data_IF_732674786445
#
_entry.id   IF_732674786445
#
_cell.length_a   1.000
_cell.length_b   1.000
_cell.length_c   1.000
_cell.angle_alpha   90.00
_cell.angle_beta   90.00
_cell.angle_gamma   90.00
#
_symmetry.space_group_name_H-M   'P 1'
#
loop_
_entity.id
_entity.type
_entity.pdbx_description
1 polymer ?
#
# COMPACT_ATOMS: atom_id res chain seq x y z
N UNK A 1 -23.93 100.33 11.89
CA UNK A 1 -22.64 99.59 13.06
C UNK A 1 -21.78 98.75 12.01
N UNK A 2 -20.96 98.05 12.83
CA UNK A 2 -19.70 97.40 12.16
C UNK A 2 -20.33 95.96 13.22
N UNK A 3 -19.87 94.70 12.29
CA UNK A 3 -19.99 93.36 13.15
C UNK A 3 -18.84 93.23 14.13
N UNK A 4 -19.11 92.52 15.32
CA UNK A 4 -18.27 92.52 16.51
C UNK A 4 -17.60 91.40 16.25
N UNK A 5 -18.00 90.81 15.02
CA UNK A 5 -16.97 89.24 14.60
C UNK A 5 -15.39 89.22 13.89
N UNK A 6 -14.61 88.54 14.82
CA UNK A 6 -13.39 88.67 13.74
C UNK A 6 -13.48 87.55 12.59
N UNK A 7 -12.49 88.21 11.39
CA UNK A 7 -12.52 86.74 10.40
C UNK A 7 -11.33 86.72 10.53
N UNK A 8 -10.86 85.61 9.42
CA UNK A 8 -9.92 84.06 9.85
C UNK A 8 -8.45 84.87 9.75
N UNK A 9 -8.25 85.94 10.00
CA UNK A 9 -6.86 86.50 9.93
C UNK A 9 -7.37 87.20 11.54
N UNK A 10 -7.55 86.92 11.81
CA UNK A 10 -7.74 87.63 13.40
C UNK A 10 -8.54 88.60 13.37
N UNK A 11 -8.17 89.66 12.64
CA UNK A 11 -8.99 90.95 12.22
C UNK A 11 -10.47 91.61 12.40
N UNK A 12 -10.70 92.46 12.71
CA UNK A 12 -12.20 92.98 12.66
C UNK A 12 -12.94 92.51 11.54
N UNK A 13 -14.00 92.46 11.92
CA UNK A 13 -15.08 92.13 10.22
C UNK A 13 -15.08 93.46 9.56
N UNK A 14 -14.86 93.07 8.26
CA UNK A 14 -15.38 94.58 7.74
C UNK A 14 -16.66 94.62 6.90
N UNK A 15 -17.48 93.69 7.31
CA UNK A 15 -18.94 94.05 6.81
C UNK A 15 -20.11 94.70 8.13
N UNK A 16 -20.63 94.96 7.77
CA UNK A 16 -22.12 95.96 8.21
C UNK A 16 -22.91 94.76 9.02
N UNK A 17 -23.68 94.89 10.24
CA UNK A 17 -24.81 93.95 11.07
C UNK A 17 -26.07 94.13 9.93
N UNK A 18 -26.31 93.63 10.24
CA UNK A 18 -27.81 93.23 9.88
C UNK A 18 -29.28 93.49 10.52
N UNK A 19 -30.23 93.99 10.37
CA UNK A 19 -30.95 94.54 11.25
C UNK A 19 -31.08 93.57 12.41
N UNK A 20 -31.44 93.88 13.76
CA UNK A 20 -31.97 93.64 14.82
C UNK A 20 -30.79 92.43 15.47
N UNK A 21 -29.40 92.29 14.74
CA UNK A 21 -28.16 91.72 14.90
C UNK A 21 -26.56 92.37 15.58
N UNK A 22 -26.16 91.86 16.41
CA UNK A 22 -24.88 92.12 16.36
C UNK A 22 -23.54 92.09 15.59
N UNK A 23 -23.98 91.25 14.29
CA UNK A 23 -23.21 90.27 13.39
C UNK A 23 -23.58 90.63 11.90
N UNK A 24 -22.97 90.54 11.02
CA UNK A 24 -23.08 90.26 10.16
C UNK A 24 -24.04 89.29 9.39
N UNK A 25 -24.67 89.13 8.13
CA UNK A 25 -24.84 88.10 7.33
C UNK A 25 -24.23 86.83 7.75
N UNK A 26 -23.09 86.66 7.69
CA UNK A 26 -21.90 85.55 7.62
C UNK A 26 -21.84 85.04 9.14
N UNK A 27 -21.43 85.95 10.10
CA UNK A 27 -21.66 85.82 11.40
C UNK A 27 -22.68 85.80 12.47
N UNK A 28 -23.58 85.58 11.73
CA UNK A 28 -25.21 84.68 12.30
C UNK A 28 -25.09 83.72 13.24
N UNK A 29 -24.25 83.06 13.17
CA UNK A 29 -23.69 81.83 14.25
C UNK A 29 -23.47 82.43 15.39
N UNK A 30 -22.86 83.35 15.46
CA UNK A 30 -22.06 84.40 16.85
C UNK A 30 -22.93 85.06 17.66
N UNK A 31 -24.59 84.86 17.06
CA UNK A 31 -25.40 85.76 17.81
C UNK A 31 -25.40 85.56 19.57
N UNK A 32 -25.33 83.84 19.74
CA UNK A 32 -25.33 83.45 20.60
C UNK A 32 -23.95 83.52 21.58
N UNK A 33 -23.45 84.21 21.11
CA UNK A 33 -21.81 83.96 22.14
C UNK A 33 -21.82 85.52 22.70
N UNK A 34 -21.47 85.11 24.03
CA UNK A 34 -21.24 86.20 25.28
C UNK A 34 -19.99 87.06 24.32
N UNK A 35 -19.75 88.11 25.60
CA UNK A 35 -18.18 89.31 25.19
C UNK A 35 -17.11 88.02 25.53
N UNK A 36 -17.02 86.88 26.38
CA UNK A 36 -15.98 86.49 27.27
C UNK A 36 -15.45 85.09 25.91
N UNK A 37 -16.62 84.56 24.97
CA UNK A 37 -16.60 83.73 24.10
C UNK A 37 -15.99 84.38 22.93
N UNK A 38 -16.25 85.51 22.53
CA UNK A 38 -15.76 86.32 21.04
C UNK A 38 -14.51 86.56 21.58
N UNK A 39 -13.99 86.74 22.80
CA UNK A 39 -12.78 86.93 23.28
C UNK A 39 -11.34 85.65 22.56
N UNK A 40 -12.25 84.71 22.83
CA UNK A 40 -11.79 82.96 22.50
C UNK A 40 -11.54 82.50 21.24
N UNK A 41 -12.39 82.93 20.52
CA UNK A 41 -12.63 82.64 19.16
C UNK A 41 -11.40 82.23 18.75
N UNK A 42 -11.21 80.97 17.89
CA UNK A 42 -10.40 80.28 17.43
C UNK A 42 -10.83 79.34 16.13
N UNK A 43 -9.75 79.07 14.89
CA UNK A 43 -10.26 78.48 13.57
C UNK A 43 -10.59 77.51 13.67
N UNK A 44 -11.76 76.97 13.30
CA UNK A 44 -12.08 75.70 12.88
C UNK A 44 -11.17 75.05 11.52
N UNK A 45 -10.39 74.41 12.20
CA UNK A 45 -9.31 73.57 11.35
C UNK A 45 -10.12 73.06 9.69
N UNK A 46 -11.25 72.89 9.74
CA UNK A 46 -11.92 72.11 8.03
C UNK A 46 -12.83 73.72 7.32
N UNK A 47 -13.73 74.37 8.09
CA UNK A 47 -14.09 75.50 7.53
C UNK A 47 -13.58 76.68 7.39
N UNK A 48 -12.73 76.72 8.15
CA UNK A 48 -11.48 77.99 8.55
C UNK A 48 -12.41 79.28 8.98
N UNK A 49 -13.47 79.16 9.51
CA UNK A 49 -14.34 80.45 10.07
C UNK A 49 -13.97 80.17 11.71
N UNK A 50 -14.08 81.64 12.15
CA UNK A 50 -14.00 81.66 13.72
C UNK A 50 -15.06 81.01 14.43
N UNK A 51 -14.92 80.13 15.82
CA UNK A 51 -15.91 79.35 16.36
C UNK A 51 -15.08 79.60 18.02
N UNK A 52 -16.06 79.50 19.30
CA UNK A 52 -16.28 79.75 19.84
C UNK A 52 -16.21 77.92 20.61
N UNK A 53 -14.74 77.22 21.12
CA UNK A 53 -14.94 75.72 21.41
C UNK A 53 -14.75 75.89 22.74
N UNK A 54 -15.68 74.91 23.17
CA UNK A 54 -15.31 74.51 24.64
C UNK A 54 -14.20 73.49 24.95
N UNK A 55 -13.23 73.58 25.60
CA UNK A 55 -12.30 72.21 25.60
C UNK A 55 -11.40 72.18 24.88
N UNK A 56 -11.11 70.81 23.95
CA UNK A 56 -9.90 70.83 23.35
C UNK A 56 -10.47 70.63 21.76
N UNK A 57 -11.68 70.98 21.30
CA UNK A 57 -12.35 70.91 19.97
C UNK A 57 -11.61 71.69 19.83
N UNK A 58 -11.18 71.48 17.97
CA UNK A 58 -10.82 72.20 16.60
C UNK A 58 -12.04 72.31 15.59
N UNK A 59 -12.61 71.80 15.65
CA UNK A 59 -14.06 71.41 14.50
C UNK A 59 -15.61 71.80 15.03
N UNK A 60 -15.82 73.45 14.43
CA UNK A 60 -17.50 73.04 14.64
C UNK A 60 -18.21 72.02 14.35
N UNK A 61 -19.42 72.37 14.61
CA UNK A 61 -20.74 71.52 15.29
C UNK A 61 -21.02 70.94 13.70
N UNK A 62 -21.15 72.15 12.56
CA UNK A 62 -21.59 71.73 11.14
C UNK A 62 -20.45 70.96 10.52
N UNK A 63 -19.26 71.25 10.71
CA UNK A 63 -18.25 70.57 10.23
C UNK A 63 -17.80 68.87 10.71
N UNK A 64 -17.95 68.32 11.92
CA UNK A 64 -18.23 67.09 12.37
C UNK A 64 -19.52 66.67 11.60
N UNK A 65 -21.09 66.76 11.78
CA UNK A 65 -21.67 66.64 10.92
C UNK A 65 -21.78 66.14 9.99
N UNK A 66 -21.18 67.11 9.00
CA UNK A 66 -20.49 66.62 7.91
C UNK A 66 -19.52 65.21 7.90
N UNK A 67 -18.60 65.70 8.39
CA UNK A 67 -17.71 64.33 8.70
C UNK A 67 -18.36 63.03 8.60
N UNK A 68 -18.91 63.02 9.66
CA UNK A 68 -20.07 62.19 10.20
C UNK A 68 -20.69 61.52 8.72
N UNK A 69 -21.79 62.34 8.28
CA UNK A 69 -22.33 61.77 7.15
C UNK A 69 -21.49 61.50 5.81
N UNK A 70 -20.32 61.61 5.78
CA UNK A 70 -19.31 61.66 4.66
C UNK A 70 -19.08 60.04 5.17
N UNK A 71 -18.45 59.94 6.48
CA UNK A 71 -18.05 58.45 6.90
C UNK A 71 -19.25 57.58 6.80
N UNK A 72 -19.92 58.20 6.80
CA UNK A 72 -21.53 56.55 6.51
C UNK A 72 -21.71 56.56 5.20
N UNK A 73 -21.84 57.46 4.60
CA UNK A 73 -21.93 57.52 3.27
C UNK A 73 -20.48 56.44 2.28
N UNK A 74 -19.43 56.36 2.86
CA UNK A 74 -18.08 55.83 2.52
C UNK A 74 -18.15 54.26 2.59
N UNK A 75 -19.10 53.90 4.05
CA UNK A 75 -19.42 52.60 4.73
C UNK A 75 -20.37 52.26 3.41
N UNK A 76 -21.27 52.12 3.62
CA UNK A 76 -22.55 51.76 2.60
C UNK A 76 -22.04 51.63 1.08
N UNK A 77 -21.13 52.42 0.84
CA UNK A 77 -20.59 52.09 -0.81
C UNK A 77 -19.71 51.03 -0.46
N UNK A 78 -18.93 50.61 0.58
CA UNK A 78 -18.31 49.88 0.62
C UNK A 78 -18.63 47.93 0.24
N UNK A 79 -18.49 47.92 -1.04
CA UNK A 79 -18.30 46.42 -1.64
C UNK A 79 -17.44 45.36 -1.14
N UNK A 80 -17.77 44.81 -0.21
CA UNK A 80 -17.03 43.52 0.68
C UNK A 80 -16.51 42.79 -0.47
N UNK A 81 -15.29 42.10 -0.12
CA UNK A 81 -14.92 40.89 -0.40
C UNK A 81 -16.02 39.65 -0.42
N UNK A 82 -16.28 38.63 -0.94
CA UNK A 82 -17.36 37.75 -1.09
C UNK A 82 -17.12 36.36 0.24
N UNK A 83 -15.46 35.92 0.32
CA UNK A 83 -15.02 35.18 1.35
C UNK A 83 -15.94 35.20 2.46
N UNK A 84 -16.39 34.63 3.18
CA UNK A 84 -16.43 34.40 4.81
C UNK A 84 -15.64 34.86 5.48
N UNK A 85 -16.19 35.93 6.27
CA UNK A 85 -15.57 36.66 7.32
C UNK A 85 -14.75 37.46 7.18
N UNK A 86 -14.56 37.84 5.80
CA UNK A 86 -13.70 39.40 5.10
C UNK A 86 -14.12 40.67 5.19
N UNK A 87 -13.80 41.46 6.46
CA UNK A 87 -13.92 42.97 5.81
C UNK A 87 -13.02 43.79 5.00
N UNK A 88 -12.42 43.73 4.01
CA UNK A 88 -11.71 44.02 3.46
C UNK A 88 -12.32 44.49 1.84
N UNK A 89 -12.35 45.37 1.34
CA UNK A 89 -13.44 45.72 -0.26
C UNK A 89 -12.76 44.92 -1.16
N UNK A 90 -13.47 44.45 -1.91
CA UNK A 90 -13.42 43.64 -3.06
C UNK A 90 -12.00 44.53 -4.04
N UNK A 91 -11.59 43.43 -4.91
CA UNK A 91 -11.20 44.28 -6.54
C UNK A 91 -12.09 44.65 -7.18
N UNK A 92 -11.19 45.45 -8.53
CA UNK A 92 -12.05 45.66 -9.21
C UNK A 92 -12.49 44.72 -10.19
N UNK A 93 -11.39 43.96 -10.71
CA UNK A 93 -11.19 42.92 -11.35
C UNK A 93 -12.32 41.47 -11.43
N UNK A 94 -12.18 41.07 -9.71
CA UNK A 94 -12.77 40.11 -9.57
C UNK A 94 -13.65 40.63 -7.77
N UNK A 95 -14.07 39.65 -7.44
CA UNK A 95 -15.39 39.14 -6.03
C UNK A 95 -14.41 39.56 -4.89
N UNK A 96 -12.83 39.24 -5.16
CA UNK A 96 -12.64 38.75 -3.71
C UNK A 96 -11.40 40.07 -3.48
N UNK A 97 -10.89 40.28 -2.14
CA UNK A 97 -9.78 41.38 -2.06
C UNK A 97 -8.18 40.81 -2.47
N UNK A 98 -7.63 41.68 -2.51
CA UNK A 98 -5.90 41.01 -2.49
C UNK A 98 -5.49 40.49 -2.01
N UNK A 99 -5.83 39.74 -0.87
CA UNK A 99 -5.59 38.91 0.32
C UNK A 99 -6.06 37.28 -0.15
N UNK A 100 -6.98 37.28 -1.07
CA UNK A 100 -7.84 36.26 -1.39
C UNK A 100 -8.08 35.91 -2.98
N UNK A 101 -6.87 36.18 -3.49
CA UNK A 101 -6.77 36.24 -5.31
C UNK A 101 -6.73 34.83 -5.23
N UNK A 102 -5.98 34.05 -4.52
CA UNK A 102 -6.19 32.67 -4.42
C UNK A 102 -7.75 31.65 -5.20
N UNK A 103 -8.74 32.42 -4.29
CA UNK A 103 -10.15 31.83 -4.40
C UNK A 103 -10.31 31.84 -6.23
N UNK A 104 -10.02 33.05 -6.43
CA UNK A 104 -10.30 33.33 -8.13
C UNK A 104 -10.11 32.32 -8.93
N UNK A 105 -8.31 31.91 -8.21
CA UNK A 105 -8.09 30.24 -9.15
C UNK A 105 -9.01 29.08 -8.87
N UNK A 106 -9.24 29.41 -7.87
CA UNK A 106 -10.15 27.74 -7.49
C UNK A 106 -11.38 28.02 -8.08
N UNK A 107 -11.78 29.61 -7.95
CA UNK A 107 -13.14 29.04 -8.39
C UNK A 107 -13.40 28.91 -10.03
N UNK A 108 -11.83 29.81 -10.84
CA UNK A 108 -11.85 29.18 -12.47
C UNK A 108 -11.34 27.98 -12.34
N UNK A 109 -11.12 26.99 -11.43
CA UNK A 109 -10.32 25.62 -11.61
C UNK A 109 -12.05 24.89 -11.40
N UNK A 110 -12.64 24.73 -10.45
CA UNK A 110 -14.03 24.72 -10.37
C UNK A 110 -14.95 24.61 -11.85
N UNK A 111 -15.04 25.98 -12.08
CA UNK A 111 -15.26 26.44 -13.10
C UNK A 111 -15.21 25.56 -14.90
N UNK A 112 -13.71 24.82 -14.51
CA UNK A 112 -14.00 24.03 -15.43
C UNK A 112 -13.57 22.37 -15.34
N UNK A 113 -14.62 21.92 -13.82
CA UNK A 113 -14.67 20.58 -13.55
C UNK A 113 -13.93 20.29 -13.08
N UNK A 114 -12.65 20.77 -12.60
CA UNK A 114 -11.20 20.22 -12.07
C UNK A 114 -11.45 20.90 -10.31
N UNK A 115 -10.37 20.14 -9.93
CA UNK A 115 -9.90 20.02 -8.29
C UNK A 115 -8.50 21.28 -8.30
N UNK A 116 -8.22 21.77 -7.59
CA UNK A 116 -7.01 22.31 -7.27
C UNK A 116 -6.10 21.49 -6.70
N UNK A 117 -4.59 21.28 -6.65
CA UNK A 117 -3.42 20.44 -5.84
C UNK A 117 -3.88 21.27 -4.70
N UNK A 118 -3.96 20.07 -3.51
CA UNK A 118 -3.61 20.49 -2.04
C UNK A 118 -2.55 21.81 -1.81
N UNK A 119 -1.57 21.28 -2.11
CA UNK A 119 -0.32 22.43 -1.88
C UNK A 119 -0.71 23.70 -2.77
N UNK A 120 -1.86 24.01 -3.30
CA UNK A 120 -2.43 25.44 -3.90
C UNK A 120 -2.29 26.94 -3.04
N UNK A 121 -2.35 26.14 -1.10
CA UNK A 121 -1.85 27.47 -0.42
C UNK A 121 -0.38 27.46 -0.13
N UNK A 122 0.64 27.09 -0.81
CA UNK A 122 1.87 26.81 -1.06
C UNK A 122 2.65 27.31 -2.43
N UNK A 123 1.50 27.67 -3.54
CA UNK A 123 1.68 28.35 -4.33
C UNK A 123 1.78 27.22 -5.79
N UNK A 124 1.13 25.81 -5.79
CA UNK A 124 1.03 25.24 -6.47
C UNK A 124 -0.07 25.81 -7.47
N UNK A 125 -0.35 25.62 -8.90
CA UNK A 125 -1.27 25.91 -9.54
C UNK A 125 -1.81 24.64 -10.31
N UNK A 126 -1.20 23.50 -10.09
CA UNK A 126 -1.59 22.53 -11.08
C UNK A 126 -3.51 22.83 -10.94
N UNK A 127 -4.08 22.45 -11.99
CA UNK A 127 -5.52 22.08 -11.57
C UNK A 127 -5.73 20.08 -12.11
N UNK A 128 -6.08 19.61 -11.49
CA UNK A 128 -6.50 18.14 -11.61
C UNK A 128 -7.77 17.54 -11.75
N UNK A 129 -8.16 16.53 -12.38
CA UNK A 129 -9.43 16.33 -12.67
C UNK A 129 -9.93 15.49 -11.30
N UNK A 130 -11.67 15.68 -11.66
CA UNK A 130 -12.14 15.40 -10.32
C UNK A 130 -11.87 14.18 -9.64
N UNK A 131 -11.75 12.93 -10.79
CA UNK A 131 -11.55 11.64 -10.41
C UNK A 131 -10.16 11.21 -9.92
N UNK A 132 -9.06 11.91 -10.17
CA UNK A 132 -8.17 12.28 -9.95
C UNK A 132 -7.72 11.55 -8.50
N UNK A 133 -6.95 10.50 -8.48
CA UNK A 133 -6.95 9.24 -7.40
C UNK A 133 -6.11 10.06 -5.81
N UNK A 134 -5.46 11.35 -6.02
CA UNK A 134 -4.78 11.75 -5.06
C UNK A 134 -4.93 13.54 -4.93
N UNK A 135 -4.72 13.82 -3.78
CA UNK A 135 -4.81 15.33 -3.28
C UNK A 135 -4.27 16.52 -4.40
N UNK A 136 -2.80 15.46 -4.49
CA UNK A 136 -1.77 16.24 -4.38
C UNK A 136 -1.12 16.22 -6.04
N UNK A 137 -0.65 17.08 -7.07
CA UNK A 137 -0.02 16.72 -8.51
C UNK A 137 1.09 15.80 -8.11
N UNK A 138 1.58 15.56 -9.35
CA UNK A 138 2.52 14.37 -9.60
C UNK A 138 3.69 14.99 -9.23
N UNK A 139 4.19 16.39 -9.46
CA UNK A 139 4.84 16.82 -9.62
C UNK A 139 5.52 16.98 -7.77
N UNK A 140 4.27 17.59 -7.04
CA UNK A 140 4.20 18.13 -5.45
C UNK A 140 4.19 16.74 -4.87
N UNK A 141 3.94 15.34 -5.16
CA UNK A 141 3.96 14.71 -4.91
C UNK A 141 5.47 13.89 -5.15
N UNK A 142 6.03 14.02 -6.09
CA UNK A 142 7.41 13.50 -6.25
C UNK A 142 8.81 14.11 -5.35
N UNK A 143 8.08 15.72 -5.09
CA UNK A 143 8.66 16.77 -4.29
C UNK A 143 9.01 15.82 -2.83
N UNK A 144 7.72 15.79 -2.48
CA UNK A 144 7.60 15.03 -1.13
C UNK A 144 8.65 13.49 -1.19
N UNK A 145 8.15 12.75 -1.96
CA UNK A 145 8.83 11.32 -2.12
C UNK A 145 10.47 11.70 -1.86
N UNK A 146 10.90 12.53 -2.44
CA UNK A 146 12.67 13.12 -2.86
C UNK A 146 12.75 13.89 -1.11
N UNK A 147 12.50 14.64 -0.71
CA UNK A 147 12.72 15.39 0.73
C UNK A 147 12.64 14.28 1.69
N UNK A 148 11.76 13.31 1.92
CA UNK A 148 11.17 12.01 2.24
C UNK A 148 12.77 11.23 2.56
N UNK A 149 12.56 10.37 1.10
CA UNK A 149 13.86 9.93 0.90
C UNK A 149 15.14 10.37 0.95
N UNK A 150 15.48 12.03 0.94
CA UNK A 150 16.94 12.44 1.38
C UNK A 150 16.89 12.05 2.94
N UNK A 151 15.82 12.70 3.58
CA UNK A 151 15.95 12.46 4.79
C UNK A 151 15.55 11.30 5.81
N UNK A 152 15.33 10.31 5.10
CA UNK A 152 15.73 8.72 5.71
C UNK A 152 17.06 8.20 5.14
N UNK A 153 17.79 9.16 4.21
CA UNK A 153 18.97 8.18 4.06
C UNK A 153 20.22 9.15 5.13
N UNK A 154 20.00 10.31 4.74
CA UNK A 154 20.46 11.17 6.35
C UNK A 154 20.51 10.28 7.27
N UNK A 155 19.38 10.52 8.07
CA UNK A 155 19.31 9.53 9.07
C UNK A 155 20.06 8.13 9.35
N UNK A 156 19.73 7.43 8.12
CA UNK A 156 20.31 6.00 8.08
C UNK A 156 22.12 6.28 8.09
N UNK A 157 23.10 7.22 7.39
CA UNK A 157 23.97 7.26 7.68
C UNK A 157 24.41 8.17 8.96
N UNK A 158 23.68 8.67 9.55
CA UNK A 158 23.85 9.22 10.84
C UNK A 158 23.97 7.94 11.72
N UNK A 159 23.25 7.13 11.68
CA UNK A 159 23.11 5.98 12.44
C UNK A 159 24.23 5.03 12.51
N UNK A 160 24.86 4.98 11.32
CA UNK A 160 25.76 4.19 10.78
C UNK A 160 27.28 4.88 11.11
N UNK A 161 27.08 6.51 11.14
CA UNK A 161 28.60 6.93 11.31
C UNK A 161 28.76 7.34 12.90
N UNK A 162 27.71 7.73 13.55
CA UNK A 162 27.82 8.73 15.08
C UNK A 162 26.92 7.87 15.34
N UNK A 163 27.23 6.42 16.16
CA UNK A 163 26.43 5.36 17.04
C UNK A 163 26.36 6.16 17.82
N UNK A 164 25.38 6.77 19.01
CA UNK A 164 25.21 6.78 20.38
C UNK A 164 24.57 5.47 20.99
N UNK A 165 25.00 5.25 22.34
CA UNK A 165 23.93 4.44 23.19
C UNK A 165 23.20 4.96 24.13
N UNK A 166 22.87 6.41 23.96
CA UNK A 166 21.19 6.84 24.99
C UNK A 166 20.63 7.40 23.49
N UNK A 167 20.72 7.92 22.41
CA UNK A 167 20.06 7.68 21.21
C UNK A 167 20.31 7.46 20.15
N UNK A 168 19.26 7.66 19.15
CA UNK A 168 19.05 6.59 18.22
C UNK A 168 18.05 6.90 17.12
N UNK A 169 17.99 7.63 16.18
CA UNK A 169 17.30 8.40 14.74
C UNK A 169 16.33 6.71 14.33
N UNK A 170 15.21 7.49 13.96
CA UNK A 170 13.78 6.53 13.69
C UNK A 170 14.43 6.47 12.05
N UNK A 171 14.49 4.94 11.06
CA UNK A 171 14.54 5.79 9.97
C UNK A 171 13.10 5.05 9.09
N UNK A 172 12.18 5.67 9.87
CA UNK A 172 11.02 6.23 9.70
C UNK A 172 9.93 7.48 9.69
N UNK A 173 10.21 7.98 10.98
CA UNK A 173 9.48 9.44 11.04
C UNK A 173 10.87 10.16 11.17
N UNK A 174 11.92 9.73 11.10
CA UNK A 174 13.36 10.54 10.99
C UNK A 174 13.91 11.49 12.58
N UNK A 175 12.71 11.11 13.24
CA UNK A 175 13.36 11.56 14.45
C UNK A 175 14.23 10.97 15.57
N UNK A 176 14.83 11.80 16.19
CA UNK A 176 16.10 11.31 17.40
C UNK A 176 15.80 11.15 18.17
N UNK A 177 15.22 9.67 19.57
CA UNK A 177 14.51 9.78 20.06
C UNK A 177 15.09 8.33 21.00
N UNK A 178 15.20 8.17 22.05
CA UNK A 178 15.80 7.38 23.28
C UNK A 178 15.81 6.00 23.11
N UNK A 179 16.94 5.37 23.27
CA UNK A 179 17.33 3.69 22.47
C UNK A 179 16.51 2.94 23.26
N UNK A 180 15.64 3.08 24.21
CA UNK A 180 14.42 2.10 24.69
C UNK A 180 13.25 2.39 23.72
N UNK A 181 13.19 2.84 23.02
CA UNK A 181 12.00 3.63 21.73
C UNK A 181 12.04 2.41 20.89
N UNK A 182 13.84 1.58 20.46
CA UNK A 182 13.73 1.05 19.49
C UNK A 182 14.06 -0.26 20.00
N UNK A 183 13.87 -0.81 21.04
CA UNK A 183 13.89 -2.75 21.55
C UNK A 183 12.73 -2.68 21.07
N UNK A 184 12.66 -3.95 20.32
CA UNK A 184 11.54 -4.72 19.42
C UNK A 184 11.50 -6.25 20.80
N UNK A 185 10.98 -7.27 20.14
CA UNK A 185 10.57 -8.33 20.28
C UNK A 185 11.77 -8.98 20.40
N UNK A 186 12.27 -10.04 21.88
CA UNK A 186 12.79 -10.66 22.06
C UNK A 186 14.39 -9.89 21.77
N UNK A 187 14.25 -8.49 22.55
CA UNK A 187 15.13 -7.56 22.89
C UNK A 187 16.47 -7.22 21.78
N UNK A 188 15.52 -7.09 20.35
CA UNK A 188 16.13 -7.01 19.21
C UNK A 188 16.09 -5.40 18.91
N UNK A 189 17.39 -4.90 18.67
CA UNK A 189 17.44 -3.85 18.62
C UNK A 189 16.99 -3.67 16.90
N UNK A 190 15.87 -2.50 16.72
CA UNK A 190 15.74 -2.83 15.69
C UNK A 190 15.66 -0.99 15.00
N UNK A 191 15.40 -0.41 13.66
CA UNK A 191 15.82 0.10 12.86
C UNK A 191 14.89 1.51 12.95
N UNK A 192 13.34 0.86 13.21
CA UNK A 192 12.23 2.44 13.62
C UNK A 192 11.83 2.17 14.99
N UNK A 193 11.20 3.73 15.37
CA UNK A 193 10.74 3.74 16.98
C UNK A 193 9.53 3.13 17.38
N UNK A 194 9.41 2.85 18.18
CA UNK A 194 8.14 2.01 18.61
C UNK A 194 6.41 2.63 18.29
N UNK A 195 6.38 3.78 18.44
CA UNK A 195 5.46 4.30 17.55
C UNK A 195 5.50 4.46 16.17
N UNK A 196 6.38 4.20 15.29
CA UNK A 196 6.28 3.79 14.34
C UNK A 196 5.75 2.45 14.42
N UNK A 197 6.42 1.25 14.36
CA UNK A 197 5.96 -0.28 14.15
C UNK A 197 4.35 -0.14 14.82
N UNK A 198 4.29 0.45 15.34
CA UNK A 198 2.92 0.44 16.46
C UNK A 198 1.70 0.69 15.22
N UNK A 199 2.13 1.99 14.64
CA UNK A 199 1.75 2.40 13.53
C UNK A 199 1.20 1.36 12.69
N UNK A 200 2.65 1.16 12.37
CA UNK A 200 2.84 0.24 10.84
C UNK A 200 1.87 -1.58 11.26
N UNK A 201 1.53 -1.87 12.35
CA UNK A 201 1.02 -3.19 12.87
C UNK A 201 -0.77 -2.93 12.50
N UNK A 202 -0.51 -1.62 12.82
CA UNK A 202 -2.27 -1.66 13.05
C UNK A 202 -2.61 -1.01 11.66
N UNK A 203 -1.85 -0.72 10.45
CA UNK A 203 -1.99 -0.45 9.20
C UNK A 203 -2.45 -1.77 8.76
N UNK A 204 -1.21 -2.73 8.92
CA UNK A 204 -0.89 -4.06 8.50
C UNK A 204 -1.98 -5.03 8.66
N UNK A 205 -2.85 -4.57 10.09
CA UNK A 205 -4.27 -5.09 10.45
C UNK A 205 -5.26 -5.03 9.55
N UNK A 206 -5.48 -3.75 8.99
CA UNK A 206 -6.58 -2.79 8.32
C UNK A 206 -6.13 -3.92 6.70
N UNK A 207 -4.88 -4.06 5.81
CA UNK A 207 -4.57 -4.51 4.78
C UNK A 207 -5.06 -6.05 4.58
N UNK A 208 -6.04 -6.24 3.30
CA UNK A 208 -6.49 -7.23 3.43
C UNK A 208 -5.23 -8.31 3.17
N UNK A 209 -5.14 -9.49 3.87
CA UNK A 209 -4.54 -10.43 3.85
C UNK A 209 -4.16 -11.21 2.85
N UNK A 210 -5.02 -11.12 1.94
CA UNK A 210 -5.12 -12.56 1.11
C UNK A 210 -4.15 -11.71 -0.39
N UNK A 211 -4.77 -10.31 -0.81
CA UNK A 211 -4.78 -9.65 -1.52
C UNK A 211 -2.55 -9.23 -1.35
N UNK A 212 -1.98 -9.04 0.01
CA UNK A 212 -0.90 -8.91 0.35
C UNK A 212 -0.26 -10.40 0.09
N UNK A 213 -0.65 -11.06 0.05
CA UNK A 213 -0.29 -12.91 0.56
C UNK A 213 -0.14 -13.24 -1.72
N UNK A 214 -1.20 -12.70 -2.21
CA UNK A 214 -1.08 -12.75 -3.49
C UNK A 214 0.18 -11.96 -4.50
N UNK A 215 -0.02 -10.73 -3.98
CA UNK A 215 0.94 -9.84 -4.41
C UNK A 215 2.66 -10.36 -4.39
N UNK A 216 3.06 -10.96 -2.85
CA UNK A 216 3.98 -11.63 -2.54
C UNK A 216 4.40 -12.59 -3.57
N UNK A 217 2.93 -13.40 -3.73
CA UNK A 217 3.19 -15.00 -4.63
C UNK A 217 3.76 -14.76 -6.27
N UNK A 218 3.17 -13.45 -6.45
CA UNK A 218 3.71 -12.92 -8.02
C UNK A 218 4.72 -12.42 -8.18
N UNK A 219 5.82 -11.73 -6.80
CA UNK A 219 6.41 -11.11 -6.93
C UNK A 219 7.89 -12.44 -7.35
N UNK A 220 8.31 -12.14 -8.56
CA UNK A 220 9.63 -13.32 -8.76
C UNK A 220 11.16 -12.67 -7.84
N UNK A 221 11.10 -11.27 -7.84
CA UNK A 221 12.03 -10.70 -6.20
C UNK A 221 11.41 -11.66 -4.69
N UNK A 222 10.48 -11.60 -4.74
CA UNK A 222 10.14 -12.22 -3.31
C UNK A 222 10.83 -13.71 -3.46
N UNK A 223 10.27 -14.31 -4.45
CA UNK A 223 10.34 -15.81 -4.51
C UNK A 223 11.88 -15.90 -4.76
N UNK A 224 12.97 -15.51 -5.14
CA UNK A 224 14.65 -15.57 -5.13
C UNK A 224 14.69 -14.92 -4.10
N UNK A 225 14.23 -14.24 -3.15
CA UNK A 225 14.43 -14.16 -1.83
C UNK A 225 14.65 -15.11 -0.47
N UNK A 226 12.93 -15.94 -1.30
CA UNK A 226 12.83 -16.88 -0.49
C UNK A 226 14.02 -18.28 -0.49
N UNK A 227 14.43 -18.81 -2.04
CA UNK A 227 15.51 -19.48 -2.26
C UNK A 227 16.70 -19.42 -1.33
N UNK A 228 17.51 -18.12 -0.96
CA UNK A 228 18.37 -17.68 -0.65
C UNK A 228 18.64 -17.95 0.49
N UNK A 229 17.15 -17.35 1.09
CA UNK A 229 16.92 -17.79 2.74
C UNK A 229 16.77 -18.99 3.37
N UNK A 230 15.83 -19.90 2.02
CA UNK A 230 15.53 -21.43 2.66
C UNK A 230 16.97 -22.10 2.32
N UNK A 231 18.02 -22.45 1.31
CA UNK A 231 18.29 -22.95 1.13
C UNK A 231 19.79 -23.20 2.51
N UNK A 232 20.42 -22.25 3.20
CA UNK A 232 21.13 -22.37 4.18
C UNK A 232 20.35 -23.46 5.47
N UNK A 233 19.10 -23.10 5.68
CA UNK A 233 18.28 -23.92 6.38
C UNK A 233 18.20 -25.55 6.06
N UNK A 234 18.51 -25.20 4.65
CA UNK A 234 18.37 -27.38 4.14
C UNK A 234 20.39 -27.63 4.10
N UNK A 235 21.12 -26.88 4.12
CA UNK A 235 22.57 -27.13 4.01
C UNK A 235 22.76 -27.36 2.61
N UNK A 236 22.05 -26.68 1.34
CA UNK A 236 21.95 -26.36 0.44
C UNK A 236 22.93 -25.07 -0.61
N UNK A 237 23.85 -25.19 -1.39
CA UNK A 237 24.59 -23.79 -1.85
C UNK A 237 23.25 -23.46 -2.70
N UNK A 238 23.31 -22.02 -2.60
CA UNK A 238 22.48 -21.00 -3.40
C UNK A 238 23.72 -19.85 -4.82
N UNK A 239 23.57 -20.58 -6.13
CA UNK A 239 24.80 -19.42 -6.32
C UNK A 239 24.42 -19.00 -7.53
N UNK A 240 22.93 -18.99 -8.33
CA UNK A 240 22.62 -18.44 -9.23
C UNK A 240 22.36 -16.59 -8.75
N UNK A 241 22.77 -16.24 -9.47
CA UNK A 241 22.19 -14.54 -9.98
C UNK A 241 20.98 -14.52 -9.92
N UNK A 242 20.48 -13.17 -9.70
CA UNK A 242 19.17 -12.91 -10.06
C UNK A 242 18.56 -12.90 -11.14
N UNK A 243 19.88 -12.58 -12.38
CA UNK A 243 19.59 -12.41 -13.56
C UNK A 243 19.35 -14.18 -14.22
N UNK A 244 20.39 -14.98 -13.64
CA UNK A 244 19.99 -16.33 -13.90
C UNK A 244 19.11 -17.00 -13.65
N UNK A 245 18.68 -16.81 -12.30
CA UNK A 245 17.21 -16.96 -11.72
C UNK A 245 16.13 -16.87 -12.14
N UNK A 246 15.63 -15.08 -13.04
CA UNK A 246 14.62 -14.72 -13.88
C UNK A 246 14.80 -15.31 -15.07
N UNK A 247 16.13 -15.44 -15.46
CA UNK A 247 16.04 -16.15 -17.02
C UNK A 247 15.64 -17.78 -16.91
N UNK A 248 15.99 -18.21 -15.85
CA UNK A 248 15.58 -19.84 -15.64
C UNK A 248 13.92 -19.66 -15.51
N UNK A 249 13.90 -19.00 -14.56
CA UNK A 249 11.94 -19.22 -13.92
C UNK A 249 10.83 -18.94 -14.84
N UNK A 250 11.55 -18.00 -16.21
CA UNK A 250 10.35 -16.94 -16.87
C UNK A 250 10.46 -18.40 -18.58
N UNK A 251 11.16 -19.14 -17.88
CA UNK A 251 10.91 -20.57 -19.28
C UNK A 251 9.57 -21.23 -19.01
N UNK A 252 9.23 -22.54 -19.42
CA UNK A 252 8.37 -23.28 -19.80
C UNK A 252 8.93 -24.07 -18.56
N UNK A 253 7.63 -25.05 -17.73
CA UNK A 253 8.19 -26.19 -17.11
C UNK A 253 9.30 -26.98 -17.64
N UNK A 254 10.46 -27.65 -17.59
CA UNK A 254 10.89 -28.32 -18.14
C UNK A 254 10.25 -29.86 -18.37
N UNK A 255 9.52 -30.00 -17.41
CA UNK A 255 8.53 -31.50 -17.14
C UNK A 255 7.34 -31.30 -18.26
N UNK A 256 6.41 -30.61 -17.77
CA UNK A 256 5.22 -30.68 -18.50
C UNK A 256 5.22 -29.28 -19.47
N UNK A 257 6.06 -28.63 -20.16
CA UNK A 257 6.01 -27.63 -20.86
C UNK A 257 5.44 -25.94 -20.68
N UNK A 258 4.70 -26.69 -19.60
CA UNK A 258 3.89 -25.01 -18.53
C UNK A 258 4.46 -24.04 -18.34
N UNK A 259 4.08 -22.39 -18.77
CA UNK A 259 4.41 -21.65 -17.89
C UNK A 259 3.12 -21.11 -17.20
N UNK A 260 2.94 -20.76 -15.97
CA UNK A 260 2.30 -20.46 -15.34
C UNK A 260 1.50 -18.92 -16.11
N UNK A 261 0.59 -18.94 -15.57
CA UNK A 261 -0.21 -17.31 -15.92
C UNK A 261 0.63 -15.89 -15.30
N UNK A 262 0.65 -16.50 -14.02
CA UNK A 262 1.73 -15.52 -13.91
C UNK A 262 3.07 -14.61 -14.03
N UNK A 263 3.44 -15.51 -15.01
CA UNK A 263 4.52 -15.31 -15.97
C UNK A 263 5.92 -16.04 -15.57
N UNK A 264 5.75 -16.74 -14.68
CA UNK A 264 6.90 -17.19 -13.85
C UNK A 264 6.90 -19.03 -13.21
N UNK A 265 7.56 -19.51 -13.04
CA UNK A 265 8.06 -21.09 -12.71
C UNK A 265 8.37 -21.03 -11.28
N UNK A 266 8.81 -22.34 -10.53
CA UNK A 266 9.83 -22.46 -9.23
C UNK A 266 11.05 -22.95 -10.03
N UNK A 267 12.26 -22.95 -9.35
CA UNK A 267 13.36 -24.08 -9.89
C UNK A 267 12.98 -25.52 -9.37
N UNK A 268 13.15 -26.58 -10.11
CA UNK A 268 13.92 -27.87 -9.71
C UNK A 268 14.93 -28.00 -9.79
N UNK A 269 15.85 -28.73 -8.79
CA UNK A 269 16.98 -29.26 -8.86
C UNK A 269 16.95 -30.62 -10.08
N UNK A 270 17.64 -31.18 -10.92
CA UNK A 270 17.69 -32.23 -11.59
C UNK A 270 18.17 -33.27 -10.74
N UNK A 271 19.40 -33.06 -10.28
CA UNK A 271 20.01 -33.91 -8.93
C UNK A 271 19.93 -33.23 -7.49
N UNK A 272 19.00 -33.89 -6.86
CA UNK A 272 18.33 -33.62 -5.36
C UNK A 272 19.72 -33.44 -4.46
N UNK A 273 20.74 -33.92 -5.09
CA UNK A 273 22.00 -33.48 -4.15
C UNK A 273 22.81 -33.17 -4.29
N UNK A 274 22.91 -31.93 -5.03
CA UNK A 274 23.65 -30.91 -5.43
C UNK A 274 22.84 -29.93 -4.84
N UNK A 275 23.09 -28.45 -5.28
CA UNK A 275 22.87 -27.20 -4.83
C UNK A 275 22.26 -26.98 -6.35
N UNK A 276 21.97 -25.00 -5.68
CA UNK A 276 21.19 -24.28 -6.77
C UNK A 276 22.46 -23.77 -7.50
N UNK A 277 22.72 -24.60 -8.37
CA UNK A 277 23.68 -23.97 -9.38
C UNK A 277 23.45 -24.13 -11.00
N UNK A 278 24.14 -23.31 -12.03
CA UNK A 278 23.32 -23.42 -13.10
C UNK A 278 22.78 -24.20 -13.93
N UNK A 279 24.12 -25.44 -14.03
CA UNK A 279 24.38 -26.60 -14.48
C UNK A 279 23.14 -27.52 -13.94
N UNK A 280 22.74 -27.27 -12.91
CA UNK A 280 21.83 -27.97 -12.20
C UNK A 280 20.21 -27.62 -11.62
N UNK A 281 20.10 -26.69 -12.32
CA UNK A 281 18.74 -25.76 -12.17
C UNK A 281 17.79 -25.79 -13.43
N UNK A 282 16.91 -26.33 -13.52
CA UNK A 282 15.49 -26.59 -14.04
C UNK A 282 14.58 -25.45 -13.93
N UNK A 283 13.47 -24.73 -14.73
CA UNK A 283 12.04 -24.12 -14.63
C UNK A 283 11.38 -25.23 -14.02
N UNK A 284 10.75 -25.41 -13.43
CA UNK A 284 9.66 -26.19 -12.97
C UNK A 284 8.55 -25.45 -12.15
N UNK A 285 7.14 -25.93 -12.78
CA UNK A 285 5.94 -25.74 -11.98
C UNK A 285 5.64 -26.67 -10.54
N UNK A 286 4.89 -25.80 -10.19
CA UNK A 286 5.07 -26.51 -8.28
C UNK A 286 4.67 -28.16 -8.05
N UNK A 287 3.63 -28.53 -9.51
CA UNK A 287 2.93 -29.83 -8.81
C UNK A 287 4.21 -30.69 -9.83
N UNK A 288 4.71 -30.47 -10.63
CA UNK A 288 5.82 -31.63 -11.23
C UNK A 288 6.96 -31.22 -10.43
N UNK A 289 7.12 -30.35 -9.64
CA UNK A 289 8.53 -30.48 -8.48
C UNK A 289 7.87 -31.22 -7.34
N UNK A 290 6.42 -30.95 -7.05
CA UNK A 290 6.39 -31.76 -5.80
C UNK A 290 6.03 -33.33 -6.18
N UNK A 291 5.19 -33.43 -7.80
CA UNK A 291 5.88 -35.26 -8.28
C UNK A 291 6.37 -35.93 -8.17
N UNK A 292 7.46 -34.96 -8.65
CA UNK A 292 9.01 -35.21 -8.63
C UNK A 292 9.55 -35.57 -7.34
N UNK A 293 9.37 -34.71 -6.25
CA UNK A 293 9.79 -34.77 -5.00
C UNK A 293 11.64 -34.82 -4.83
N UNK A 294 12.66 -35.65 -4.05
CA UNK A 294 13.53 -36.00 -4.39
C UNK A 294 14.27 -37.35 -5.13
N UNK A 295 13.32 -37.84 -6.26
CA UNK A 295 13.62 -38.56 -7.05
C UNK A 295 14.44 -38.45 -7.91
N UNK A 296 15.07 -39.22 -8.91
CA UNK A 296 16.25 -38.36 -9.96
C UNK A 296 15.05 -38.32 -11.49
N UNK A 297 15.66 -37.82 -11.89
CA UNK A 297 15.14 -37.07 -13.60
C UNK A 297 14.93 -38.31 -14.32
N UNK A 298 15.47 -39.76 -14.58
CA UNK A 298 15.33 -40.84 -15.40
C UNK A 298 14.27 -41.69 -14.50
N UNK A 299 14.17 -41.61 -13.10
CA UNK A 299 13.20 -42.57 -12.44
C UNK A 299 12.18 -42.10 -12.51
N UNK A 300 11.97 -40.30 -12.15
CA UNK A 300 10.44 -39.87 -12.50
C UNK A 300 9.67 -40.10 -13.68
N UNK A 301 10.70 -39.97 -14.80
CA UNK A 301 10.15 -39.70 -16.31
C UNK A 301 9.42 -41.58 -16.36
N UNK A 302 10.22 -42.71 -16.09
CA UNK A 302 10.05 -44.06 -15.63
C UNK A 302 8.21 -44.32 -15.22
N UNK A 303 8.13 -43.12 -14.10
CA UNK A 303 6.94 -43.56 -13.29
C UNK A 303 5.91 -43.12 -13.74
N UNK A 304 6.21 -42.05 -14.71
CA UNK A 304 4.75 -41.40 -15.69
C UNK A 304 4.43 -41.91 -16.60
N UNK A 305 5.20 -43.02 -17.64
CA UNK A 305 5.04 -43.94 -18.30
C UNK A 305 4.54 -44.98 -17.61
N UNK A 306 4.62 -45.80 -16.27
CA UNK A 306 4.43 -46.68 -15.97
C UNK A 306 3.21 -46.43 -15.59
N UNK A 307 2.66 -45.27 -15.22
CA UNK A 307 1.00 -44.66 -14.58
C UNK A 307 0.70 -44.62 -16.07
N UNK A 308 0.89 -43.91 -16.88
CA UNK A 308 -0.07 -43.99 -17.88
C UNK A 308 -0.34 -45.29 -19.01
N UNK A 309 1.02 -46.25 -18.68
CA UNK A 309 0.18 -47.24 -19.48
C UNK A 309 -0.22 -47.84 -18.54
N UNK A 310 -0.03 -48.41 -16.94
CA UNK A 310 -1.18 -49.32 -16.36
C UNK A 310 -2.54 -48.37 -16.38
N UNK A 311 -2.76 -46.90 -16.68
CA UNK A 311 -4.06 -46.25 -16.86
C UNK A 311 -4.64 -46.67 -18.13
N UNK A 312 -4.00 -47.55 -19.44
CA UNK A 312 -3.95 -47.86 -20.92
C UNK A 312 -4.54 -46.51 -21.35
N UNK A 313 -3.56 -45.06 -20.99
CA UNK A 313 -3.40 -44.01 -21.51
C UNK A 313 -2.58 -44.39 -23.00
N UNK A 314 -1.20 -44.94 -22.56
CA UNK A 314 -0.21 -45.24 -23.32
C UNK A 314 0.06 -46.93 -23.67
N UNK A 315 0.80 -47.00 -25.21
CA UNK A 315 1.33 -48.19 -25.61
C UNK A 315 2.70 -48.29 -24.80
N UNK A 316 3.16 -47.94 -23.66
CA UNK A 316 4.37 -47.90 -22.72
C UNK A 316 4.76 -49.18 -22.29
N UNK A 317 6.21 -48.78 -21.31
CA UNK A 317 6.53 -49.94 -20.66
C UNK A 317 6.21 -49.64 -19.08
N UNK A 318 5.82 -50.72 -18.84
CA UNK A 318 5.98 -50.94 -16.80
C UNK A 318 7.28 -50.78 -16.53
N UNK A 319 7.40 -49.82 -15.29
CA UNK A 319 8.29 -49.75 -14.60
C UNK A 319 7.92 -49.73 -13.08
N UNK A 320 7.74 -51.09 -12.35
CA UNK A 320 7.11 -51.55 -10.90
C UNK A 320 8.08 -51.21 -9.90
N UNK A 321 9.78 -51.36 -10.27
CA UNK A 321 10.91 -50.88 -9.62
C UNK A 321 10.97 -49.24 -9.25
N UNK A 322 10.54 -48.61 -10.26
CA UNK A 322 10.44 -47.46 -9.90
C UNK A 322 9.50 -46.75 -8.71
N UNK A 323 8.53 -47.79 -7.83
CA UNK A 323 8.16 -47.16 -7.10
C UNK A 323 8.55 -47.94 -5.54
N UNK A 324 8.82 -47.08 -4.66
CA UNK A 324 9.42 -48.17 -3.65
C UNK A 324 8.47 -48.72 -2.56
N UNK A 325 8.76 -49.18 -1.63
CA UNK A 325 7.96 -50.03 -0.85
C UNK A 325 7.54 -49.22 0.41
N UNK A 326 6.19 -49.54 1.19
CA UNK A 326 5.85 -48.81 2.12
C UNK A 326 5.26 -49.74 3.39
N UNK A 327 4.68 -49.57 4.09
CA UNK A 327 4.02 -50.04 5.24
C UNK A 327 3.04 -49.15 5.49
N UNK A 328 1.63 -49.71 5.34
CA UNK A 328 0.80 -48.67 5.88
C UNK A 328 -0.03 -48.73 7.05
N UNK A 329 -0.26 -47.41 7.46
CA UNK A 329 -0.85 -46.72 8.75
C UNK A 329 -2.02 -48.05 9.38
N UNK A 330 -2.53 -47.81 10.73
CA UNK A 330 -3.46 -48.83 11.33
C UNK A 330 -4.58 -48.01 10.56
N UNK A 331 -5.52 -48.89 10.78
CA UNK A 331 -7.18 -48.32 10.79
C UNK A 331 -7.15 -47.23 11.81
N UNK A 332 -6.96 -47.44 13.43
CA UNK A 332 -7.04 -46.34 13.93
C UNK A 332 -6.13 -44.82 13.79
N UNK A 333 -5.02 -44.70 13.05
CA UNK A 333 -4.06 -44.05 12.32
C UNK A 333 -4.86 -43.21 11.17
N UNK A 334 -5.32 -43.66 10.34
CA UNK A 334 -6.31 -43.25 9.41
C UNK A 334 -7.89 -42.67 9.81
N UNK A 335 -8.62 -43.26 10.70
CA UNK A 335 -9.40 -42.35 11.69
C UNK A 335 -9.24 -41.33 12.53
N UNK A 336 -8.29 -41.46 12.96
CA UNK A 336 -8.22 -40.39 13.80
C UNK A 336 -7.00 -39.35 13.10
N UNK A 337 -6.76 -39.48 12.15
CA UNK A 337 -6.26 -37.97 10.72
C UNK A 337 -7.55 -37.67 10.15
N UNK A 338 -8.45 -38.51 9.82
CA UNK A 338 -9.79 -38.11 9.58
C UNK A 338 -10.05 -36.92 10.45
N UNK A 339 -10.45 -37.30 11.58
CA UNK A 339 -11.05 -36.88 12.71
C UNK A 339 -11.07 -35.55 13.32
N UNK A 340 -9.29 -35.21 13.18
CA UNK A 340 -8.28 -34.26 13.19
C UNK A 340 -8.44 -33.31 11.77
N UNK A 341 -9.04 -33.56 10.71
CA UNK A 341 -9.04 -32.72 9.90
C UNK A 341 -10.91 -32.28 8.92
N UNK A 342 -11.18 -32.73 10.70
CA UNK A 342 -12.48 -33.03 9.98
C UNK A 342 -13.60 -33.66 9.30
N UNK A 343 -12.76 -34.80 8.74
CA UNK A 343 -13.22 -35.28 7.77
C UNK A 343 -14.12 -36.83 8.35
N UNK A 344 -15.37 -37.07 7.64
CA UNK A 344 -15.86 -38.46 7.95
C UNK A 344 -15.35 -39.32 7.72
N UNK A 345 -15.10 -40.24 8.49
CA UNK A 345 -14.71 -41.63 8.51
C UNK A 345 -15.66 -43.04 8.53
N UNK A 346 -16.38 -43.25 7.75
CA UNK A 346 -17.81 -44.48 7.67
C UNK A 346 -17.18 -45.48 7.65
N UNK A 347 -16.04 -45.89 7.41
CA UNK A 347 -15.16 -47.72 7.14
C UNK A 347 -15.17 -48.42 8.34
N UNK A 348 -15.70 -49.25 8.20
CA UNK A 348 -15.58 -50.63 9.27
C UNK A 348 -13.60 -50.96 9.32
N UNK A 349 -13.26 -51.95 10.10
CA UNK A 349 -12.00 -52.31 10.33
C UNK A 349 -11.45 -53.11 8.63
N UNK A 350 -12.94 -53.92 8.31
CA UNK A 350 -12.46 -55.08 7.52
C UNK A 350 -12.92 -54.47 5.93
N UNK A 351 -13.25 -53.25 6.28
CA UNK A 351 -13.80 -52.50 4.80
C UNK A 351 -12.48 -51.90 4.37
N UNK A 352 -11.69 -51.36 5.39
CA UNK A 352 -10.72 -50.99 5.44
C UNK A 352 -9.48 -51.76 5.07
N UNK A 353 -9.26 -52.87 5.43
CA UNK A 353 -8.09 -53.88 4.87
C UNK A 353 -8.45 -54.60 4.12
N UNK A 354 -10.12 -54.52 3.50
CA UNK A 354 -10.33 -55.47 2.06
C UNK A 354 -9.74 -54.64 1.05
N UNK A 355 -9.89 -52.78 1.38
CA UNK A 355 -9.73 -51.64 0.09
C UNK A 355 -7.89 -52.16 0.22
N UNK A 356 -7.33 -51.94 1.33
CA UNK A 356 -6.19 -51.81 1.14
C UNK A 356 -5.42 -52.69 0.86
N UNK A 357 -5.63 -54.52 0.64
CA UNK A 357 -5.11 -54.86 0.52
C UNK A 357 -5.58 -55.34 -1.62
N UNK A 358 -6.32 -54.58 -2.20
CA UNK A 358 -6.24 -54.50 -3.66
C UNK A 358 -5.02 -53.53 -4.09
N UNK A 359 -4.67 -54.09 -5.56
CA UNK A 359 -3.64 -53.05 -6.28
C UNK A 359 -3.87 -51.76 -5.98
N UNK A 360 -2.89 -50.56 -6.06
CA UNK A 360 -2.95 -49.29 -5.80
C UNK A 360 -3.72 -49.02 -7.56
N UNK A 361 -4.65 -48.04 -7.33
CA UNK A 361 -5.54 -47.82 -8.10
C UNK A 361 -4.36 -46.83 -9.23
N UNK A 362 -3.97 -45.98 -9.04
CA UNK A 362 -3.35 -45.44 -9.75
C UNK A 362 -1.53 -46.22 -10.97
N UNK A 363 -0.76 -46.92 -10.21
CA UNK A 363 -0.08 -47.43 -10.59
C UNK A 363 0.39 -49.40 -10.39
N UNK A 364 -1.11 -50.14 -10.02
CA UNK A 364 -1.22 -51.28 -10.05
C UNK A 364 -0.38 -51.86 -8.78
N UNK A 365 0.27 -51.15 -8.15
CA UNK A 365 1.39 -51.97 -7.29
C UNK A 365 0.58 -52.89 -6.18
N UNK A 366 1.38 -53.60 -5.63
CA UNK A 366 0.40 -54.96 -5.16
C UNK A 366 1.43 -55.08 -3.84
N UNK A 367 0.50 -55.90 -3.02
CA UNK A 367 1.15 -55.86 -1.90
C UNK A 367 2.22 -56.84 -1.65
N UNK A 368 3.03 -57.10 -0.71
CA UNK A 368 3.97 -58.61 -0.57
C UNK A 368 4.36 -58.14 1.07
N UNK A 369 5.49 -59.13 1.39
CA UNK A 369 6.25 -58.76 2.21
C UNK A 369 6.88 -57.82 2.59
N UNK A 370 7.54 -57.07 2.10
CA UNK A 370 7.80 -55.96 2.38
C UNK A 370 6.95 -54.39 1.77
N UNK A 371 5.57 -55.01 1.37
CA UNK A 371 5.39 -53.74 1.04
C UNK A 371 3.46 -53.56 1.07
N UNK A 372 3.44 -52.36 1.43
CA UNK A 372 1.44 -52.81 1.87
C UNK A 372 0.92 -51.27 1.65
N UNK A 373 -0.39 -51.13 0.44
CA UNK A 373 -0.76 -49.98 0.01
C UNK A 373 -1.87 -49.44 1.66
N UNK A 374 -1.74 -48.11 1.06
CA UNK A 374 -2.75 -47.43 2.01
C UNK A 374 -4.32 -47.81 1.68
N UNK A 375 -4.91 -46.14 2.08
CA UNK A 375 -5.99 -45.58 1.13
C UNK A 375 -5.82 -44.88 0.67
N UNK A 376 -6.38 -44.23 -0.17
CA UNK A 376 -6.49 -42.75 -0.88
C UNK A 376 -8.01 -42.58 -0.90
N UNK A 377 -8.20 -40.80 -0.82
CA UNK A 377 -9.88 -40.45 -1.02
C UNK A 377 -9.61 -40.17 -2.58
N UNK A 378 -10.39 -40.94 -3.50
CA UNK A 378 -10.18 -40.21 -4.98
C UNK A 378 -11.01 -38.57 -4.83
N UNK A 379 -11.81 -38.65 -4.18
CA UNK A 379 -12.58 -36.88 -4.22
C UNK A 379 -11.73 -36.39 -3.00
N UNK A 380 -10.80 -35.99 -2.71
CA UNK A 380 -10.30 -35.03 -1.68
C UNK A 380 -11.17 -33.92 -0.68
N UNK A 381 -12.35 -33.64 -1.62
CA UNK A 381 -13.40 -33.07 -1.00
C UNK A 381 -14.36 -34.12 -0.21
N UNK A 382 -14.23 -35.39 0.16
CA UNK A 382 -14.93 -36.36 0.86
C UNK A 382 -14.18 -36.74 1.63
N UNK A 383 -15.24 -37.53 2.54
CA UNK A 383 -14.62 -38.25 3.68
C UNK A 383 -13.78 -39.54 2.96
N UNK A 384 -14.00 -40.70 4.38
CA UNK A 384 -13.40 -41.92 3.95
C UNK A 384 -14.45 -42.95 4.27
N UNK A 385 -15.18 -43.09 3.04
CA UNK A 385 -16.85 -43.69 2.77
C UNK A 385 -16.34 -44.37 1.69
N UNK A 386 -16.55 -45.81 1.24
CA UNK A 386 -17.01 -47.03 0.68
C UNK A 386 -16.68 -46.69 -0.68
N UNK A 387 -17.46 -45.77 -1.15
CA UNK A 387 -17.66 -45.27 -2.60
C UNK A 387 -16.70 -44.40 -2.86
N UNK A 388 -15.83 -43.68 -1.80
CA UNK A 388 -14.58 -42.54 -2.14
C UNK A 388 -13.15 -43.51 -1.88
N UNK A 389 -13.32 -44.48 -1.81
CA UNK A 389 -11.63 -44.68 -1.16
C UNK A 389 -11.03 -45.91 -1.77
N UNK A 390 -9.93 -45.96 -2.41
CA UNK A 390 -9.22 -46.69 -3.13
C UNK A 390 -8.19 -46.98 -2.44
N UNK A 391 -7.40 -48.22 -3.09
CA UNK A 391 -6.24 -48.55 -2.71
C UNK A 391 -5.19 -47.99 -2.78
N UNK A 392 -4.26 -47.20 -2.65
CA UNK A 392 -3.56 -46.65 -3.07
C UNK A 392 -1.68 -46.62 -2.32
N UNK A 393 -0.74 -46.75 -3.24
CA UNK A 393 0.25 -47.16 -2.98
C UNK A 393 1.10 -45.44 -2.04
N UNK A 394 2.04 -45.47 -1.45
CA UNK A 394 2.52 -44.42 -1.01
C UNK A 394 2.74 -43.16 -1.61
N UNK A 395 3.65 -43.75 -2.75
CA UNK A 395 4.57 -43.02 -3.78
C UNK A 395 2.85 -42.37 -4.55
N UNK A 396 2.41 -43.10 -5.31
CA UNK A 396 0.56 -42.52 -5.58
C UNK A 396 0.23 -41.68 -5.07
N UNK A 397 -0.13 -41.53 -3.46
CA UNK A 397 -0.92 -40.87 -3.06
C UNK A 397 -0.25 -39.75 -2.49
N UNK A 398 0.94 -39.40 -2.37
CA UNK A 398 2.25 -38.35 -2.50
C UNK A 398 1.84 -38.07 -3.70
N UNK A 399 2.00 -38.63 -4.68
CA UNK A 399 1.86 -37.60 -6.35
C UNK A 399 0.68 -37.14 -6.60
N UNK A 400 -0.33 -37.50 -5.86
CA UNK A 400 -2.04 -37.21 -6.34
C UNK A 400 -2.17 -35.82 -5.24
N UNK A 401 -1.70 -36.15 -3.86
CA UNK A 401 -2.06 -35.25 -3.02
C UNK A 401 -3.47 -34.84 -2.75
N UNK A 402 -3.78 -33.67 -3.35
CA UNK A 402 -4.87 -32.43 -3.07
C UNK A 402 -5.11 -32.64 -4.54
N UNK A 403 -4.67 -33.07 -5.47
CA UNK A 403 -5.05 -32.82 -6.59
C UNK A 403 -6.24 -33.86 -7.11
N UNK A 404 -7.36 -33.71 -8.33
CA UNK A 404 -7.94 -34.60 -8.92
C UNK A 404 -7.47 -35.14 -9.64
N UNK A 405 -7.64 -36.76 -9.40
CA UNK A 405 -7.32 -38.01 -10.40
C UNK A 405 -6.76 -37.79 -11.87
N UNK A 406 -7.96 -37.04 -12.65
CA UNK A 406 -7.89 -37.18 -14.18
C UNK A 406 -6.92 -35.34 -14.32
N UNK A 407 -7.06 -34.48 -13.65
CA UNK A 407 -5.87 -33.38 -13.35
C UNK A 407 -4.37 -34.19 -13.40
N UNK A 408 -4.14 -34.93 -12.08
CA UNK A 408 -2.72 -35.79 -12.51
C UNK A 408 -2.47 -36.70 -13.25
N UNK A 409 -3.49 -37.39 -14.04
CA UNK A 409 -3.39 -37.97 -15.08
C UNK A 409 -2.82 -36.97 -16.38
N UNK A 410 -3.95 -35.67 -16.29
CA UNK A 410 -3.39 -35.07 -17.59
C UNK A 410 -1.90 -34.24 -17.68
N UNK A 411 -1.72 -34.12 -16.40
CA UNK A 411 0.04 -33.82 -15.88
C UNK A 411 0.73 -35.10 -16.05
N UNK A 412 0.82 -36.13 -15.84
CA UNK A 412 1.25 -37.16 -16.41
C UNK A 412 1.79 -37.32 -17.92
N UNK A 413 0.19 -37.17 -18.83
CA UNK A 413 0.37 -37.26 -19.89
C UNK A 413 0.99 -36.06 -20.59
N UNK A 414 1.10 -34.91 -20.42
CA UNK A 414 2.07 -33.78 -20.62
C UNK A 414 3.25 -33.96 -20.50
N UNK A 415 3.84 -34.41 -19.11
CA UNK A 415 5.15 -34.86 -18.77
C UNK A 415 5.71 -35.77 -19.93
N UNK A 416 4.48 -36.73 -20.21
CA UNK A 416 5.65 -37.77 -20.93
C UNK A 416 5.92 -37.35 -22.71
N UNK A 417 5.01 -36.55 -22.99
CA UNK A 417 4.43 -36.11 -24.60
C UNK A 417 6.07 -34.96 -24.50
N UNK A 418 6.52 -34.40 -23.96
CA UNK A 418 7.10 -33.18 -23.32
C UNK A 418 8.64 -33.82 -23.59
N UNK A 419 9.23 -35.15 -22.97
CA UNK A 419 10.19 -36.03 -22.65
C UNK A 419 10.27 -37.33 -24.11
N UNK A 420 8.60 -37.56 -24.71
CA UNK A 420 9.06 -38.93 -25.71
C UNK A 420 10.60 -39.06 -26.44
N UNK A 421 10.98 -38.19 -27.08
CA UNK A 421 12.10 -37.99 -27.81
C UNK A 421 13.34 -38.32 -27.24
N UNK A 422 13.41 -38.00 -25.76
CA UNK A 422 14.64 -37.92 -24.73
C UNK A 422 15.29 -39.26 -23.65
N UNK A 423 14.13 -40.48 -24.47
CA UNK A 423 14.17 -41.39 -23.66
C UNK A 423 15.37 -42.59 -24.24
N UNK A 424 15.51 -42.44 -25.34
CA UNK A 424 16.75 -43.29 -25.82
C UNK A 424 18.31 -43.02 -24.90
N UNK A 425 18.27 -42.54 -24.08
CA UNK A 425 19.38 -42.53 -23.10
C UNK A 425 19.02 -42.21 -21.52
N UNK A 426 19.08 -43.60 -21.15
CA UNK A 426 19.23 -44.18 -19.78
C UNK A 426 19.26 -45.50 -19.60
N UNK A 427 20.75 -45.84 -19.22
CA UNK A 427 21.41 -47.05 -18.15
C UNK A 427 21.02 -46.98 -16.92
N UNK A 428 20.74 -48.28 -16.52
CA UNK A 428 20.28 -48.59 -15.43
C UNK A 428 20.80 -47.99 -14.05
N UNK A 429 19.89 -47.34 -13.01
CA UNK A 429 20.17 -47.63 -11.66
C UNK A 429 19.20 -47.47 -10.85
N UNK A 430 19.49 -48.41 -9.77
CA UNK A 430 18.56 -49.22 -8.87
C UNK A 430 18.29 -48.12 -8.21
N UNK A 431 16.32 -47.97 -8.19
CA UNK A 431 15.53 -46.87 -6.88
C UNK A 431 15.82 -47.62 -5.40
N UNK A 432 17.69 -47.32 -4.44
CA UNK A 432 17.50 -47.08 -3.58
C UNK A 432 16.79 -46.66 -2.77
N UNK A 433 15.47 -46.64 -1.76
CA UNK A 433 15.21 -45.84 -0.83
C UNK A 433 15.30 -44.17 -0.72
N UNK A 434 14.57 -43.55 -1.43
CA UNK A 434 14.45 -42.13 -0.72
C UNK A 434 12.94 -41.52 -0.58
N UNK A 435 13.19 -41.91 0.60
CA UNK A 435 11.91 -41.07 1.57
C UNK A 435 12.65 -39.95 2.57
N UNK A 436 12.98 -39.27 1.91
CA UNK A 436 13.01 -37.45 2.53
C UNK A 436 12.05 -37.47 3.42
N UNK A 437 11.96 -37.86 4.87
CA UNK A 437 11.07 -37.40 5.96
C UNK A 437 10.73 -35.63 5.43
N UNK A 438 9.86 -35.32 5.29
CA UNK A 438 9.71 -34.15 5.29
C UNK A 438 8.33 -34.18 6.46
N UNK A 439 9.06 -33.26 7.48
CA UNK A 439 8.32 -33.41 8.47
C UNK A 439 6.75 -32.42 7.91
N UNK A 440 5.81 -32.73 8.71
CA UNK A 440 4.48 -31.89 8.56
C UNK A 440 4.26 -30.90 8.32
N UNK A 441 4.31 -30.31 6.92
CA UNK A 441 3.47 -28.71 7.61
C UNK A 441 2.05 -29.15 7.94
#
# INVERSE_FOLDING_TARGET
MKCLAKDRHNDNCRNHIIQDSRFCKYHQYMNAYDDTMLSKLELCSSCRKMYYFEGSAKICEKCTNRSIINRQKARENKILCIKSGCTFKRSVENVYCGKHQLCVFQDETHNMNMKTCFNVIRGCRSQLAMDYPYSKCEICLADERNKDNAMRNEVKKLNETNPSDDMKYCNTCCKNLPFEFFIGCKNKITKTCEKCRENNHTQDLLRDKEHRNELTRNSIKEKYRCYIKDCPKRKLIFSLSYDEFVSITQTPCYYCGILQTRGFNGIDRIDSKKGYILENCVSCCQMCNYMKGSIGYSIFISRIEHILTYQQRIAGNLHPECFANHIRGSYNNYKHGAAYRNLEFALSNEEYESIADEPCYICGKQNNGLHQNGIDRFDNSQGYIMTNVKACCGECNFMKSDYEFDKMIDKCELIYQTHENSRHIVSENTCCNYIAKRRNI
#
